data_IF_430925984690
#
_entry.id   IF_430925984690
#
_cell.length_a   1.000
_cell.length_b   1.000
_cell.length_c   1.000
_cell.angle_alpha   90.00
_cell.angle_beta   90.00
_cell.angle_gamma   90.00
#
_symmetry.space_group_name_H-M   'P 1'
#
loop_
_entity.id
_entity.type
_entity.pdbx_description
1 polymer ?
#
# COMPACT_ATOMS: atom_id res chain seq x y z
N UNK A 1 9.64 7.87 8.55
CA UNK A 1 8.19 7.03 8.35
C UNK A 1 6.76 8.24 8.19
N UNK A 2 6.81 9.42 9.57
CA UNK A 2 5.85 9.65 8.74
C UNK A 2 5.36 10.48 7.40
N UNK A 3 5.88 11.05 6.90
CA UNK A 3 6.06 11.50 5.80
C UNK A 3 5.54 10.35 4.75
N UNK A 4 5.99 9.14 5.15
CA UNK A 4 6.23 7.83 4.22
C UNK A 4 4.36 7.36 4.46
N UNK A 5 3.44 7.47 5.55
CA UNK A 5 2.07 7.56 5.80
C UNK A 5 1.52 8.77 4.56
N UNK A 6 1.93 9.99 4.25
CA UNK A 6 1.38 10.58 3.88
C UNK A 6 1.41 9.72 2.14
N UNK A 7 2.30 9.16 1.65
CA UNK A 7 2.86 8.60 0.50
C UNK A 7 1.95 7.64 0.01
N UNK A 8 1.61 6.57 1.50
CA UNK A 8 0.28 5.50 1.51
C UNK A 8 -0.92 5.93 1.28
N UNK A 9 -1.47 6.96 1.65
CA UNK A 9 -2.89 7.42 1.43
C UNK A 9 -2.53 8.18 -0.29
N UNK A 10 -1.70 9.02 -0.93
CA UNK A 10 -1.59 9.11 -2.22
C UNK A 10 -1.62 7.73 -3.01
N UNK A 11 -1.01 6.72 -3.01
CA UNK A 11 -0.75 5.76 -3.65
C UNK A 11 -2.34 5.06 -3.21
N UNK A 12 -3.19 4.27 -2.28
CA UNK A 12 -4.60 4.28 -2.21
C UNK A 12 -5.04 4.93 -2.83
N UNK A 13 -5.14 6.10 -2.92
CA UNK A 13 -6.24 7.03 -3.82
C UNK A 13 -5.52 6.90 -5.60
N UNK A 14 -4.76 6.32 -5.59
CA UNK A 14 -4.31 6.25 -6.91
C UNK A 14 -4.72 4.84 -7.47
N UNK A 15 -4.48 3.62 -6.34
CA UNK A 15 -5.43 2.68 -6.82
C UNK A 15 -6.68 2.62 -6.95
N UNK A 16 -7.41 3.56 -5.77
CA UNK A 16 -9.01 4.32 -6.03
C UNK A 16 -9.24 4.66 -7.59
N UNK A 17 -8.06 5.14 -8.33
CA UNK A 17 -8.42 5.94 -9.48
C UNK A 17 -8.40 4.81 -10.25
N UNK A 18 -7.80 4.03 -10.23
CA UNK A 18 -7.26 3.21 -11.62
C UNK A 18 -8.63 1.54 -11.16
N UNK A 19 -9.21 1.88 -10.47
CA UNK A 19 -10.48 1.17 -10.28
C UNK A 19 -11.45 1.41 -11.47
N UNK A 20 -11.14 2.78 -12.05
CA UNK A 20 -12.43 3.61 -12.72
C UNK A 20 -12.01 4.04 -14.12
N UNK A 21 -12.20 2.87 -15.19
CA UNK A 21 -12.35 3.51 -16.27
C UNK A 21 -13.09 3.89 -16.99
N UNK A 22 -12.50 5.10 -18.07
CA UNK A 22 -13.48 5.89 -19.22
C UNK A 22 -14.28 4.44 -20.12
N UNK A 23 -15.75 5.42 -19.88
CA UNK A 23 -16.64 4.59 -21.22
C UNK A 23 -16.39 5.25 -22.06
N UNK A 24 -16.82 4.47 -23.15
CA UNK A 24 -16.79 5.22 -24.76
C UNK A 24 -18.18 6.52 -24.54
N UNK A 25 -19.25 6.55 -23.47
CA UNK A 25 -20.08 7.08 -23.44
C UNK A 25 -19.72 8.29 -22.36
N UNK A 26 -18.32 8.36 -22.32
CA UNK A 26 -17.99 9.05 -21.87
C UNK A 26 -18.39 9.21 -20.08
N UNK A 27 -19.25 8.32 -19.16
CA UNK A 27 -18.92 7.92 -18.23
C UNK A 27 -17.50 7.00 -17.26
N UNK A 28 -18.12 6.83 -15.87
CA UNK A 28 -16.69 5.96 -15.69
C UNK A 28 -17.73 4.60 -15.09
N UNK A 29 -16.64 3.48 -15.87
CA UNK A 29 -17.44 1.94 -15.12
C UNK A 29 -16.66 1.21 -14.39
N UNK A 30 -16.81 0.88 -12.95
CA UNK A 30 -15.73 0.23 -12.21
C UNK A 30 -15.26 -0.61 -12.92
N UNK A 31 -13.80 -1.27 -12.49
CA UNK A 31 -13.43 -2.59 -13.37
C UNK A 31 -12.19 -2.85 -12.70
N UNK A 32 -11.40 -4.19 -12.76
CA UNK A 32 -10.67 -4.40 -12.56
C UNK A 32 -9.40 -4.79 -13.55
N UNK A 33 -8.20 -3.91 -13.53
CA UNK A 33 -6.92 -4.08 -14.75
C UNK A 33 -6.20 -4.93 -13.99
N UNK A 34 -5.42 -5.73 -14.72
CA UNK A 34 -4.08 -6.24 -13.89
C UNK A 34 -2.98 -5.00 -13.99
N UNK A 35 -3.22 -3.92 -13.99
CA UNK A 35 -2.33 -2.54 -13.46
C UNK A 35 -2.83 -2.01 -12.20
N UNK A 36 -4.24 -2.63 -11.73
CA UNK A 36 -5.33 -2.08 -10.56
C UNK A 36 -4.49 -3.19 -9.26
N UNK A 37 -4.14 -4.43 -9.93
CA UNK A 37 -3.85 -5.73 -9.06
C UNK A 37 -2.55 -5.03 -8.49
N UNK A 38 -1.54 -4.74 -9.97
CA UNK A 38 0.16 -3.92 -9.36
C UNK A 38 0.09 -3.29 -8.87
N UNK A 39 -0.87 -2.02 -8.98
CA UNK A 39 -0.30 -0.82 -7.60
C UNK A 39 -1.76 -1.56 -6.51
N UNK A 40 -2.22 -2.29 -6.78
CA UNK A 40 -2.88 -2.41 -5.22
C UNK A 40 -2.18 -3.39 -4.25
N UNK A 41 -1.21 -4.76 -4.86
CA UNK A 41 -0.31 -5.07 -4.06
C UNK A 41 0.90 -4.02 -3.66
N UNK A 42 1.19 -3.37 -4.51
CA UNK A 42 2.34 -1.93 -4.26
C UNK A 42 2.23 -1.28 -2.78
N UNK A 43 0.90 -0.71 -2.66
CA UNK A 43 0.27 -0.44 -1.46
C UNK A 43 0.33 -1.38 -0.51
N UNK A 44 0.16 -1.95 -0.94
CA UNK A 44 -0.10 -3.58 0.58
C UNK A 44 1.41 -3.91 1.11
N UNK A 45 2.52 -4.10 0.27
CA UNK A 45 3.49 -4.46 0.58
C UNK A 45 4.10 -2.90 1.73
N UNK A 46 4.11 -1.80 0.39
CA UNK A 46 4.44 -0.47 1.59
C UNK A 46 3.86 -0.63 2.71
N UNK A 47 2.82 -0.42 2.66
CA UNK A 47 1.51 -0.53 4.30
C UNK A 47 2.79 -1.70 4.75
N UNK A 48 2.99 -3.02 4.87
CA UNK A 48 3.55 -3.47 5.87
C UNK A 48 4.83 -3.31 6.32
N UNK A 49 5.23 -2.85 5.56
CA UNK A 49 6.69 -2.14 6.00
C UNK A 49 6.54 -1.16 6.82
N UNK A 50 5.68 0.07 6.40
CA UNK A 50 5.42 1.08 6.75
C UNK A 50 5.21 0.67 8.09
N UNK A 51 4.17 0.03 8.56
CA UNK A 51 3.24 0.03 9.65
C UNK A 51 3.85 -1.19 10.53
N UNK A 52 4.84 -1.74 9.78
CA UNK A 52 5.94 -2.52 10.90
C UNK A 52 7.31 -1.86 11.52
N UNK A 53 7.22 -0.75 11.14
CA UNK A 53 8.65 -0.01 11.63
C UNK A 53 8.77 0.50 12.56
N UNK A 54 9.99 -0.04 13.72
CA UNK A 54 10.14 0.92 15.31
C UNK A 54 9.43 2.66 15.15
N UNK A 55 9.53 3.26 14.04
CA UNK A 55 8.88 4.59 14.21
C UNK A 55 7.41 4.40 14.51
N UNK A 56 6.64 3.63 13.55
CA UNK A 56 5.10 3.58 13.89
C UNK A 56 4.74 2.88 15.31
N UNK A 57 5.44 2.07 15.67
CA UNK A 57 4.97 1.75 16.97
C UNK A 57 5.21 2.63 18.27
N UNK A 58 6.08 3.64 18.21
CA UNK A 58 6.01 4.53 18.82
C UNK A 58 5.33 5.87 18.87
N UNK A 59 4.18 5.78 17.85
CA UNK A 59 3.24 6.15 17.75
C UNK A 59 1.85 5.51 17.82
N UNK A 60 1.82 4.38 17.71
CA UNK A 60 0.46 3.70 18.29
C UNK A 60 0.75 3.45 19.49
N UNK A 61 1.74 3.33 20.21
CA UNK A 61 1.99 3.11 22.10
C UNK A 61 1.60 4.37 22.69
N UNK A 62 1.65 5.92 21.63
CA UNK A 62 0.77 6.66 22.25
C UNK A 62 1.89 7.52 23.64
N UNK A 63 3.07 7.78 23.67
CA UNK A 63 3.79 7.79 25.05
C UNK A 63 3.22 7.41 25.63
N UNK A 64 2.32 6.09 26.49
CA UNK A 64 2.09 5.60 27.91
C UNK A 64 3.06 4.95 28.11
N UNK A 65 3.65 4.78 29.23
CA UNK A 65 4.53 3.75 29.97
C UNK A 65 3.77 2.67 30.08
N UNK A 66 2.38 2.22 30.13
CA UNK A 66 1.68 1.21 31.03
C UNK A 66 0.45 0.88 29.90
N UNK A 67 0.60 -0.10 28.31
CA UNK A 67 -0.30 -0.25 27.17
C UNK A 67 -1.01 -0.81 27.63
N UNK A 68 -1.13 -1.96 29.16
CA UNK A 68 -1.89 -2.88 29.29
C UNK A 68 -3.33 -2.11 29.94
N UNK A 69 -3.35 -0.90 30.07
CA UNK A 69 -4.62 -0.37 30.43
C UNK A 69 -5.21 0.33 28.94
N UNK A 70 -4.95 0.29 28.13
CA UNK A 70 -5.06 1.09 26.84
C UNK A 70 -5.04 -0.04 26.19
N UNK A 71 -6.25 -0.70 25.74
CA UNK A 71 -6.58 -1.24 25.01
C UNK A 71 -6.41 -1.61 23.58
N UNK A 72 -6.61 -0.40 22.91
CA UNK A 72 -6.63 0.05 21.22
C UNK A 72 -5.02 0.05 21.22
N UNK A 73 -4.85 0.43 21.87
CA UNK A 73 -3.07 1.07 21.84
C UNK A 73 -2.72 -0.19 21.55
N UNK A 74 -3.25 -1.22 22.54
CA UNK A 74 -2.76 -2.15 22.90
C UNK A 74 -2.50 -3.35 21.67
N UNK A 75 -3.69 -3.21 21.33
CA UNK A 75 -4.24 -3.86 19.91
C UNK A 75 -2.95 -3.24 18.44
N UNK A 76 -3.09 -2.05 18.78
CA UNK A 76 -2.23 -1.58 17.71
C UNK A 76 -0.97 -1.83 17.77
N UNK A 77 -0.38 -1.48 18.96
CA UNK A 77 0.82 -2.06 18.75
C UNK A 77 1.31 -3.45 19.14
N UNK A 78 0.26 -4.45 19.20
CA UNK A 78 0.73 -6.05 19.47
C UNK A 78 0.98 -5.94 17.57
N UNK A 79 -0.21 -5.47 16.40
CA UNK A 79 -0.05 -6.13 15.77
C UNK A 79 1.06 -5.05 14.63
N UNK A 80 1.34 -4.13 14.95
CA UNK A 80 2.37 -3.29 14.94
C UNK A 80 3.70 -4.32 14.72
N UNK A 81 3.91 -4.79 16.21
CA UNK A 81 4.76 -5.60 16.42
C UNK A 81 4.98 -7.54 15.84
N UNK A 82 3.72 -7.64 15.46
CA UNK A 82 3.32 -9.20 14.54
C UNK A 82 4.42 -8.58 12.80
N UNK A 83 4.05 -7.45 12.42
CA UNK A 83 4.29 -6.89 11.06
C UNK A 83 5.91 -6.98 11.28
N UNK A 84 6.72 -6.10 12.49
CA UNK A 84 7.95 -5.77 12.38
C UNK A 84 8.93 -6.80 12.55
N UNK A 85 8.03 -8.53 13.04
CA UNK A 85 8.82 -9.84 13.01
C UNK A 85 9.55 -10.05 11.39
N UNK A 86 8.86 -9.35 10.37
CA UNK A 86 9.02 -9.75 9.00
C UNK A 86 9.49 -8.57 8.94
N UNK A 87 10.10 -7.62 8.85
CA UNK A 87 9.76 -6.06 8.90
C UNK A 87 11.71 -6.22 7.63
N UNK A 88 12.07 -6.86 7.78
CA UNK A 88 13.01 -6.79 6.21
C UNK A 88 12.21 -7.52 4.66
N UNK A 89 12.16 -8.48 5.48
CA UNK A 89 11.05 -9.16 4.43
C UNK A 89 10.22 -8.16 3.56
N UNK A 90 9.26 -7.75 4.43
CA UNK A 90 8.64 -6.69 3.72
C UNK A 90 8.98 -5.29 3.04
N UNK A 91 10.44 -5.25 3.22
CA UNK A 91 11.09 -4.26 2.72
C UNK A 91 11.80 -4.89 1.58
N UNK A 92 12.66 -5.94 1.43
CA UNK A 92 12.33 -6.50 0.01
C UNK A 92 11.41 -6.74 -0.85
N UNK A 93 10.71 -7.18 -0.06
CA UNK A 93 9.44 -7.01 -1.08
C UNK A 93 8.64 -5.89 -1.33
N UNK A 94 8.76 -4.86 -0.78
CA UNK A 94 7.92 -3.65 -0.87
C UNK A 94 8.90 -3.01 -2.25
N UNK A 95 9.96 -3.10 -2.06
CA UNK A 95 11.20 -2.50 -2.82
C UNK A 95 11.33 -2.92 -4.22
N UNK A 96 10.95 -4.52 -4.26
CA UNK A 96 10.23 -4.89 -5.38
C UNK A 96 9.39 -5.21 -6.16
N UNK A 97 8.47 -4.77 -5.47
CA UNK A 97 7.04 -4.62 -5.66
C UNK A 97 6.63 -2.97 -6.14
N UNK A 98 7.54 -1.53 -5.63
CA UNK A 98 7.69 -0.78 -6.26
C UNK A 98 8.10 -0.85 -7.52
N UNK A 99 9.60 -1.33 -8.03
CA UNK A 99 10.29 -1.05 -8.94
C UNK A 99 9.36 -2.07 -10.20
N UNK A 100 8.54 -3.10 -9.93
CA UNK A 100 7.96 -4.09 -11.18
C UNK A 100 6.83 -2.48 -11.29
N UNK A 101 5.99 -2.26 -10.26
CA UNK A 101 5.43 -1.42 -10.47
C UNK A 101 5.33 -0.25 -11.63
N UNK A 102 6.37 0.49 -11.31
CA UNK A 102 7.10 1.85 -11.96
C UNK A 102 7.14 1.12 -13.09
N UNK A 103 7.87 -0.09 -13.63
CA UNK A 103 7.98 -0.58 -14.91
C UNK A 103 6.56 -0.83 -15.15
N UNK A 104 5.74 -1.57 -15.00
CA UNK A 104 4.49 -2.24 -15.86
C UNK A 104 4.00 -0.46 -15.95
N UNK A 105 3.79 0.23 -15.47
CA UNK A 105 3.06 1.51 -16.06
C UNK A 105 3.50 2.08 -16.51
N UNK A 106 4.96 2.62 -16.63
CA UNK A 106 5.94 3.02 -17.88
C UNK A 106 5.99 1.89 -18.99
N UNK A 107 6.01 0.38 -19.23
CA UNK A 107 5.25 0.13 -20.18
C UNK A 107 4.04 0.12 -20.74
N UNK A 108 2.80 0.01 -20.34
CA UNK A 108 1.55 0.54 -20.52
C UNK A 108 1.68 1.58 -21.23
N UNK A 109 2.46 2.74 -20.77
CA UNK A 109 2.19 4.20 -20.94
C UNK A 109 3.08 4.36 -22.03
N UNK A 110 3.89 3.33 -22.77
CA UNK A 110 4.32 3.36 -23.55
C UNK A 110 4.12 2.43 -24.74
N UNK A 111 3.00 2.16 -24.29
CA UNK A 111 2.17 1.11 -25.45
C UNK A 111 2.78 -0.89 -25.90
N UNK A 112 3.93 -0.55 -25.11
CA UNK A 112 4.50 -2.09 -25.08
C UNK A 112 3.96 -3.13 -24.11
N UNK A 113 3.24 -2.70 -23.77
CA UNK A 113 2.67 -3.69 -22.51
C UNK A 113 0.96 -3.54 -22.16
N UNK A 114 0.01 -4.05 -22.69
CA UNK A 114 -1.44 -3.74 -22.42
C UNK A 114 -1.98 -4.34 -21.28
N UNK A 115 -2.50 -3.16 -20.38
CA UNK A 115 -3.66 -3.33 -19.46
C UNK A 115 -4.36 -4.58 -19.37
N UNK A 116 -4.57 -5.62 -19.54
CA UNK A 116 -5.48 -6.63 -19.51
C UNK A 116 -6.82 -6.08 -18.28
N UNK A 117 -7.76 -5.66 -18.77
CA UNK A 117 -8.98 -5.43 -18.51
C UNK A 117 -9.64 -6.75 -18.03
N UNK A 118 -10.40 -7.01 -16.49
CA UNK A 118 -10.89 -8.12 -15.85
C UNK A 118 -12.26 -7.71 -15.46
N UNK A 119 -12.98 -7.43 -16.44
CA UNK A 119 -14.52 -6.83 -16.62
C UNK A 119 -15.19 -7.97 -16.84
#
# INVERSE_FOLDING_TARGET
MYIALLFLVILASDVWKALWFATPSGGKQFGIGVGTLVLAANVVFLSFYTLGCHSFRHIVGGFHDELSKHRVEQVAYDCASCLNRWHMRWAWTSLIGVAFADLYVRMCAMGMWHDWRIV
#
